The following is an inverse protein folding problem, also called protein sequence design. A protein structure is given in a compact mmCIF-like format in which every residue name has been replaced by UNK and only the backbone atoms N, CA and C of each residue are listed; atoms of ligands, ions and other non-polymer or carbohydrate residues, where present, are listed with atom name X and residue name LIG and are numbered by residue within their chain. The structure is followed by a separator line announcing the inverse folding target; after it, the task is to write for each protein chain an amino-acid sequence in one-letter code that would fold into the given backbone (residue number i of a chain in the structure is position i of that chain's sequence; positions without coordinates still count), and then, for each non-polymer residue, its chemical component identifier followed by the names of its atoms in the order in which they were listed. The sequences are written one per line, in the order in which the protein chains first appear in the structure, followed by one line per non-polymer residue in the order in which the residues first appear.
data_IF_744232928887
#
_entry.id   IF_744232928887
#
_cell.length_a   1.000
_cell.length_b   1.000
_cell.length_c   1.000
_cell.angle_alpha   90.00
_cell.angle_beta   90.00
_cell.angle_gamma   90.00
#
_symmetry.space_group_name_H-M   'P 1'
#
loop_
_entity.id
_entity.type
_entity.pdbx_description
1 polymer ?
#
# COMPACT_ATOMS: atom_id res chain seq x y z
N UNK A 1 -18.78 54.81 18.36
CA UNK A 1 -18.38 54.14 19.24
C UNK A 1 -17.57 53.09 19.20
N UNK A 2 -16.28 53.73 18.78
CA UNK A 2 -14.80 53.03 18.26
C UNK A 2 -14.13 52.24 19.58
N UNK A 3 -14.29 50.62 19.74
CA UNK A 3 -13.26 50.31 20.69
C UNK A 3 -11.91 49.24 19.81
N UNK A 4 -11.02 49.88 20.41
CA UNK A 4 -9.52 49.65 20.06
C UNK A 4 -9.07 48.85 21.07
N UNK A 5 -8.56 48.01 19.84
CA UNK A 5 -6.78 46.86 20.25
C UNK A 5 -6.77 46.44 21.83
N UNK A 6 -6.44 45.19 21.64
CA UNK A 6 -5.75 44.53 22.51
C UNK A 6 -4.57 43.36 21.69
N UNK A 7 -3.75 44.03 20.75
CA UNK A 7 -2.48 42.90 19.97
C UNK A 7 -1.70 42.49 21.36
N UNK A 8 -1.40 41.18 21.99
CA UNK A 8 -0.81 40.94 22.46
C UNK A 8 0.51 40.13 21.56
N UNK A 9 1.91 40.47 21.86
CA UNK A 9 3.01 40.03 21.53
C UNK A 9 3.24 39.26 22.59
N UNK A 10 4.08 38.08 22.58
CA UNK A 10 4.68 37.53 23.34
C UNK A 10 5.87 37.18 22.77
N UNK A 11 7.20 37.34 23.56
CA UNK A 11 8.69 37.65 23.81
C UNK A 11 8.99 35.67 23.21
N UNK A 12 9.60 35.68 22.37
CA UNK A 12 11.20 35.08 21.98
C UNK A 12 11.96 35.33 22.75
N UNK A 13 12.56 33.98 23.22
CA UNK A 13 13.97 33.62 23.63
C UNK A 13 14.26 32.20 24.12
N UNK A 14 14.62 31.53 23.28
CA UNK A 14 16.62 30.87 23.19
C UNK A 14 16.40 29.65 24.40
N UNK A 15 16.85 28.77 24.08
CA UNK A 15 18.45 28.36 24.63
C UNK A 15 18.82 27.44 24.04
N UNK A 16 20.33 27.11 23.74
CA UNK A 16 21.14 26.83 22.79
C UNK A 16 21.72 25.71 23.53
N UNK A 17 22.45 24.65 22.63
CA UNK A 17 23.24 23.53 22.64
C UNK A 17 23.72 22.28 23.18
N UNK A 18 23.49 21.11 22.38
CA UNK A 18 24.60 20.04 22.91
C UNK A 18 25.16 19.83 21.23
N UNK A 19 27.04 19.75 21.37
CA UNK A 19 27.56 20.02 20.05
C UNK A 19 28.20 18.55 20.34
N UNK A 20 28.88 17.87 19.55
CA UNK A 20 29.29 16.69 19.30
C UNK A 20 29.07 15.80 18.08
N UNK A 21 29.90 14.96 17.13
CA UNK A 21 31.70 15.38 17.20
C UNK A 21 31.30 14.69 15.83
N UNK A 22 31.65 15.07 14.67
CA UNK A 22 32.88 14.50 13.88
C UNK A 22 34.11 14.32 13.36
N UNK A 23 34.42 13.21 13.58
CA UNK A 23 35.88 12.75 13.56
C UNK A 23 36.59 13.01 12.34
N UNK A 24 37.46 14.21 12.26
CA UNK A 24 38.32 14.43 10.87
C UNK A 24 39.94 14.35 11.17
N UNK A 25 40.36 13.11 10.81
CA UNK A 25 42.18 13.30 10.63
C UNK A 25 41.95 13.28 8.68
N UNK A 26 42.34 14.89 8.16
CA UNK A 26 43.93 14.91 8.20
C UNK A 26 44.17 13.92 6.59
N UNK A 27 44.68 14.30 5.62
CA UNK A 27 45.06 15.71 5.23
C UNK A 27 45.67 15.32 3.61
N UNK A 28 45.55 16.87 2.94
CA UNK A 28 46.57 17.13 2.42
C UNK A 28 46.66 16.18 0.78
N UNK A 29 46.18 16.88 -0.41
CA UNK A 29 46.80 17.37 -1.69
C UNK A 29 47.64 16.23 -2.01
N UNK A 30 47.34 15.45 -3.28
CA UNK A 30 48.65 15.81 -4.54
C UNK A 30 47.70 15.47 -6.11
N UNK A 31 47.84 16.10 -7.00
CA UNK A 31 47.35 15.59 -8.28
C UNK A 31 48.14 14.31 -8.25
N UNK A 32 47.23 13.75 -9.65
CA UNK A 32 47.78 13.07 -11.00
C UNK A 32 46.73 12.72 -11.59
N UNK A 33 46.95 13.23 -13.19
CA UNK A 33 46.56 12.85 -14.52
C UNK A 33 47.02 11.45 -14.51
N UNK A 34 46.02 10.41 -15.59
CA UNK A 34 45.98 9.56 -17.16
C UNK A 34 45.40 7.98 -16.75
N UNK A 35 44.33 8.11 -17.70
CA UNK A 35 44.74 7.20 -19.01
C UNK A 35 44.56 5.66 -18.51
N UNK A 36 43.46 5.13 -19.24
CA UNK A 36 43.21 3.77 -19.84
C UNK A 36 43.40 2.49 -19.54
N UNK A 37 42.90 1.87 -20.17
CA UNK A 37 42.92 0.28 -19.93
C UNK A 37 42.32 -1.16 -19.56
N UNK A 38 40.97 -1.03 -20.33
CA UNK A 38 40.36 -2.24 -20.19
C UNK A 38 41.40 -3.66 -20.58
N UNK A 39 41.57 -4.57 -19.60
CA UNK A 39 42.52 -5.96 -19.97
C UNK A 39 41.42 -6.91 -19.32
N UNK A 40 41.54 -7.79 -20.36
CA UNK A 40 40.98 -8.73 -20.89
C UNK A 40 41.68 -9.93 -20.30
N UNK A 41 41.27 -10.68 -19.49
CA UNK A 41 41.72 -11.92 -19.25
C UNK A 41 41.65 -13.78 -19.53
N UNK A 42 42.04 -13.80 -20.50
CA UNK A 42 41.67 -15.31 -21.23
C UNK A 42 42.07 -16.22 -19.86
N UNK A 43 41.60 -17.51 -20.17
CA UNK A 43 41.33 -18.33 -19.71
C UNK A 43 42.98 -19.52 -19.28
N UNK A 44 43.20 -19.79 -18.50
CA UNK A 44 44.15 -21.31 -18.09
C UNK A 44 43.88 -22.19 -17.37
N UNK A 45 43.56 -23.37 -17.16
CA UNK A 45 43.23 -24.51 -16.48
C UNK A 45 44.26 -24.91 -15.64
N UNK A 46 43.93 -25.34 -14.38
CA UNK A 46 44.74 -26.18 -13.47
C UNK A 46 44.08 -27.60 -13.30
N UNK A 47 44.85 -28.64 -13.29
CA UNK A 47 44.94 -30.10 -13.32
C UNK A 47 44.38 -30.70 -11.72
N UNK A 48 43.66 -31.09 -11.12
CA UNK A 48 43.67 -32.36 -9.90
C UNK A 48 44.57 -33.07 -10.22
N UNK A 49 44.56 -33.02 -8.21
CA UNK A 49 45.00 -34.52 -7.66
C UNK A 49 45.07 -34.60 -6.38
N UNK A 50 44.53 -35.20 -5.88
CA UNK A 50 44.25 -35.83 -4.11
C UNK A 50 45.37 -35.96 -3.12
N UNK A 51 44.76 -35.49 -2.25
CA UNK A 51 45.11 -36.06 -0.76
C UNK A 51 44.01 -36.20 0.47
N UNK A 52 43.49 -37.03 0.76
CA UNK A 52 42.88 -37.17 1.88
C UNK A 52 43.23 -37.44 2.88
N UNK A 53 43.17 -37.22 4.32
CA UNK A 53 42.77 -37.73 5.52
C UNK A 53 41.79 -37.83 5.97
N UNK A 54 40.97 -39.06 6.49
CA UNK A 54 39.95 -38.96 7.04
C UNK A 54 39.67 -37.84 8.25
N UNK A 55 38.48 -37.09 8.11
CA UNK A 55 37.24 -37.23 9.61
C UNK A 55 36.30 -37.03 9.64
N UNK A 56 35.75 -37.68 9.99
CA UNK A 56 33.99 -37.86 10.67
C UNK A 56 33.53 -36.51 10.51
N UNK A 57 32.63 -35.91 9.86
CA UNK A 57 31.49 -35.27 9.98
C UNK A 57 30.59 -35.47 9.20
N UNK A 58 29.44 -36.72 9.37
CA UNK A 58 28.47 -37.17 8.20
C UNK A 58 27.38 -35.85 8.56
N UNK A 59 27.75 -35.24 7.46
CA UNK A 59 26.73 -34.14 6.66
C UNK A 59 25.07 -34.67 6.19
N UNK A 60 24.54 -34.80 7.17
CA UNK A 60 22.77 -35.27 6.71
C UNK A 60 22.71 -34.20 5.83
N UNK A 61 22.28 -34.44 4.64
CA UNK A 61 22.27 -33.11 3.40
C UNK A 61 20.64 -32.67 3.90
N UNK A 62 20.59 -31.66 4.15
CA UNK A 62 19.51 -30.89 4.46
C UNK A 62 19.04 -30.67 2.75
N UNK A 63 17.74 -31.79 2.30
CA UNK A 63 17.26 -32.15 0.90
C UNK A 63 15.71 -31.39 1.20
N UNK A 64 16.03 -29.84 0.92
CA UNK A 64 15.10 -29.07 0.64
C UNK A 64 13.97 -29.18 -0.38
N UNK A 65 13.86 -30.79 -1.20
CA UNK A 65 12.98 -31.17 -2.04
C UNK A 65 13.00 -32.66 -2.34
N UNK A 66 11.75 -32.83 -1.07
CA UNK A 66 10.96 -34.37 -1.20
C UNK A 66 9.68 -34.12 -0.32
N UNK A 67 8.61 -33.63 -0.94
CA UNK A 67 7.52 -34.25 -0.69
C UNK A 67 6.18 -32.99 -1.75
N UNK A 68 6.38 -33.31 -2.49
CA UNK A 68 5.17 -32.80 -3.69
C UNK A 68 4.12 -33.86 -3.96
N UNK A 69 3.38 -34.17 -2.55
CA UNK A 69 1.91 -34.82 -2.20
C UNK A 69 1.37 -34.48 -1.19
N UNK A 70 0.40 -33.51 -0.71
CA UNK A 70 -0.56 -33.86 -1.28
C UNK A 70 -1.08 -31.91 -1.51
N UNK A 71 -1.66 -31.43 -2.52
CA UNK A 71 -2.33 -30.63 -2.35
C UNK A 71 -3.84 -30.73 -1.90
N UNK A 72 -4.03 -31.63 -0.95
CA UNK A 72 -5.15 -32.03 -1.11
C UNK A 72 -6.42 -30.48 -0.71
N UNK A 73 -7.57 -31.09 -1.60
CA UNK A 73 -8.20 -30.13 -1.96
C UNK A 73 -8.92 -29.37 -0.66
N UNK A 74 -8.79 -27.95 -0.81
CA UNK A 74 -9.63 -27.36 0.17
C UNK A 74 -10.93 -27.40 0.49
N UNK A 75 -10.72 -28.23 1.61
CA UNK A 75 -12.28 -28.62 2.06
C UNK A 75 -13.05 -27.55 2.12
N UNK A 76 -14.01 -27.25 1.43
CA UNK A 76 -15.11 -26.81 1.55
C UNK A 76 -15.78 -26.91 3.06
N UNK A 77 -15.61 -26.33 3.81
CA UNK A 77 -16.13 -26.17 5.01
C UNK A 77 -17.97 -25.93 5.04
N UNK A 78 -18.38 -26.97 4.63
CA UNK A 78 -19.70 -26.75 4.87
C UNK A 78 -20.81 -27.04 6.32
N UNK A 79 -20.22 -25.72 6.95
CA UNK A 79 -21.30 -25.72 7.99
C UNK A 79 -22.83 -25.09 7.32
N UNK A 80 -24.01 -26.02 7.37
CA UNK A 80 -24.92 -25.05 7.93
C UNK A 80 -25.67 -24.15 8.89
N UNK A 81 -24.65 -22.68 8.47
CA UNK A 81 -25.39 -21.65 9.64
C UNK A 81 -25.91 -20.73 8.54
N UNK A 82 -26.86 -20.06 8.92
CA UNK A 82 -27.71 -18.54 8.11
C UNK A 82 -26.78 -17.78 8.19
N UNK A 83 -25.67 -17.18 7.25
CA UNK A 83 -24.55 -16.41 6.75
C UNK A 83 -25.28 -15.65 5.90
N UNK A 84 -24.92 -13.78 6.60
CA UNK A 84 -25.67 -12.92 5.62
C UNK A 84 -24.65 -12.66 4.50
N UNK A 85 -25.47 -12.44 3.36
CA UNK A 85 -24.51 -12.12 1.88
C UNK A 85 -23.42 -11.60 1.87
N UNK A 86 -23.71 -10.14 2.36
CA UNK A 86 -22.70 -8.98 2.36
C UNK A 86 -21.45 -9.56 3.94
N UNK A 87 -20.33 -9.37 3.89
CA UNK A 87 -19.22 -8.93 5.15
C UNK A 87 -20.16 -8.22 6.14
N UNK A 88 -19.79 -8.59 7.78
CA UNK A 88 -19.98 -7.62 8.42
C UNK A 88 -19.00 -6.10 8.42
N UNK A 89 -19.39 -5.31 8.92
CA UNK A 89 -19.39 -3.74 9.39
C UNK A 89 -18.76 -3.22 7.78
N UNK A 90 -20.00 -3.40 7.23
CA UNK A 90 -19.52 -2.83 5.70
C UNK A 90 -18.57 -3.08 5.03
N UNK A 91 -18.35 -4.51 5.11
CA UNK A 91 -17.34 -4.99 4.23
C UNK A 91 -15.79 -4.00 4.73
N UNK A 92 -15.46 -3.35 6.04
CA UNK A 92 -14.43 -2.98 6.49
C UNK A 92 -13.06 -3.97 7.62
N UNK A 93 -12.25 -4.62 7.31
CA UNK A 93 -11.35 -4.77 8.00
C UNK A 93 -11.14 -4.49 9.33
N UNK A 94 -11.63 -4.31 10.22
CA UNK A 94 -11.16 -3.84 11.71
C UNK A 94 -11.71 -2.53 11.59
N UNK A 95 -10.83 -1.96 12.79
CA UNK A 95 -11.46 -0.31 12.83
C UNK A 95 -11.57 0.94 11.36
N UNK A 96 -12.62 1.53 11.12
CA UNK A 96 -12.78 2.76 10.67
C UNK A 96 -11.75 4.06 11.23
N UNK A 97 -11.29 4.71 9.86
CA UNK A 97 -10.84 6.14 10.30
C UNK A 97 -12.31 7.34 9.28
N UNK A 98 -11.75 8.75 10.25
CA UNK A 98 -13.10 9.48 9.14
C UNK A 98 -11.56 10.41 9.00
N UNK A 99 -11.36 10.42 7.57
CA UNK A 99 -10.59 11.25 6.83
C UNK A 99 -11.57 12.36 5.53
N UNK A 100 -10.92 13.54 5.24
CA UNK A 100 -11.01 14.38 4.07
C UNK A 100 -10.34 13.81 2.87
N UNK A 101 -11.39 13.91 1.80
CA UNK A 101 -11.29 13.63 0.44
C UNK A 101 -11.19 15.54 0.11
N UNK A 102 -9.91 15.41 -0.38
CA UNK A 102 -9.64 17.12 -0.66
C UNK A 102 -9.84 16.92 -2.42
N UNK A 103 -10.08 18.62 -2.86
CA UNK A 103 -10.37 18.99 -4.11
C UNK A 103 -9.18 18.17 -5.28
N UNK A 104 -9.09 17.38 -6.13
CA UNK A 104 -8.45 16.86 -7.07
C UNK A 104 -8.10 15.43 -7.17
N UNK A 105 -8.72 14.92 -5.70
CA UNK A 105 -8.50 13.38 -5.00
C UNK A 105 -9.32 13.08 -6.07
N UNK A 106 -9.28 11.58 -6.65
CA UNK A 106 -9.66 10.80 -7.69
C UNK A 106 -10.20 9.39 -7.02
N UNK A 107 -11.74 9.14 -7.11
CA UNK A 107 -11.64 7.96 -6.34
C UNK A 107 -12.90 6.91 -7.59
N UNK A 108 -13.08 5.84 -7.61
CA UNK A 108 -13.08 4.89 -8.86
C UNK A 108 -14.55 3.99 -7.65
N UNK A 109 -15.34 3.56 -9.02
CA UNK A 109 -16.17 2.66 -8.67
C UNK A 109 -16.69 1.77 -9.59
N UNK A 110 -17.18 0.51 -9.41
CA UNK A 110 -17.44 -0.46 -10.76
C UNK A 110 -19.23 -0.36 -9.93
N UNK A 111 -19.86 -0.30 -11.64
CA UNK A 111 -20.71 0.35 -11.78
C UNK A 111 -21.46 1.35 -10.64
N UNK A 112 -22.68 0.79 -10.00
CA UNK A 112 -23.29 1.81 -8.98
C UNK A 112 -24.63 2.31 -9.60
N UNK A 113 -25.62 2.53 -8.74
CA UNK A 113 -26.75 3.40 -8.73
C UNK A 113 -26.63 4.83 -8.28
N UNK A 114 -27.97 5.84 -8.71
CA UNK A 114 -28.26 6.82 -7.67
C UNK A 114 -27.67 6.48 -6.16
N UNK A 115 -27.97 5.94 -5.45
CA UNK A 115 -27.90 5.15 -4.13
C UNK A 115 -26.35 4.72 -3.89
N UNK A 116 -25.44 4.38 -4.46
CA UNK A 116 -24.12 3.88 -3.86
C UNK A 116 -23.29 5.36 -3.27
N UNK A 117 -22.91 4.08 -2.27
CA UNK A 117 -22.27 4.93 -1.04
C UNK A 117 -20.73 4.81 -0.94
N UNK A 118 -20.17 3.38 -1.76
CA UNK A 118 -18.91 3.07 -1.46
C UNK A 118 -17.81 3.24 -2.77
N UNK A 119 -16.69 3.47 -2.50
CA UNK A 119 -15.80 4.42 -3.20
C UNK A 119 -14.66 3.31 -2.94
N UNK A 120 -13.55 3.49 -3.82
CA UNK A 120 -12.05 3.22 -3.66
C UNK A 120 -11.13 4.40 -4.07
N UNK A 121 -9.96 4.53 -3.55
CA UNK A 121 -8.58 5.50 -4.67
C UNK A 121 -8.91 5.08 -5.84
N UNK A 122 -8.84 5.98 -6.63
CA UNK A 122 -8.47 5.36 -8.07
C UNK A 122 -7.47 4.69 -8.13
N UNK A 123 -7.61 3.06 -9.30
CA UNK A 123 -6.68 2.36 -9.60
C UNK A 123 -6.60 1.58 -9.10
N UNK A 124 -7.39 1.58 -7.63
CA UNK A 124 -7.48 -0.08 -6.79
C UNK A 124 -8.09 -1.29 -7.35
N UNK A 125 -7.05 -2.11 -7.72
CA UNK A 125 -7.45 -3.35 -8.66
C UNK A 125 -9.11 -3.78 -8.04
N UNK A 126 -9.44 -4.81 -8.72
CA UNK A 126 -10.73 -5.53 -8.18
C UNK A 126 -10.43 -6.42 -7.37
N UNK A 127 -9.50 -7.35 -7.25
CA UNK A 127 -9.17 -8.08 -5.80
C UNK A 127 -9.29 -7.89 -5.06
N UNK A 128 -8.55 -6.53 -4.94
CA UNK A 128 -8.55 -5.63 -3.41
C UNK A 128 -9.60 -5.22 -2.92
N UNK A 129 -11.03 -5.05 -4.30
CA UNK A 129 -12.20 -4.70 -3.39
C UNK A 129 -13.05 -5.62 -2.99
N UNK A 130 -12.71 -6.85 -2.81
CA UNK A 130 -13.62 -7.89 -2.38
C UNK A 130 -15.20 -7.76 -2.84
N UNK A 131 -15.32 -7.70 -4.24
CA UNK A 131 -16.33 -7.01 -4.63
C UNK A 131 -17.65 -8.39 -5.33
N UNK A 132 -19.00 -8.34 -5.00
CA UNK A 132 -19.81 -9.54 -4.92
C UNK A 132 -19.89 -9.98 -6.63
N UNK A 133 -19.45 -11.18 -7.07
CA UNK A 133 -19.35 -12.39 -7.67
C UNK A 133 -20.42 -11.12 -9.19
N UNK A 134 -19.70 -10.97 -10.26
CA UNK A 134 -20.30 -9.72 -11.44
C UNK A 134 -19.91 -8.46 -11.78
N UNK A 135 -19.63 -7.51 -10.21
CA UNK A 135 -20.04 -6.93 -9.79
C UNK A 135 -18.48 -5.88 -10.91
N UNK A 136 -17.25 -6.42 -10.84
CA UNK A 136 -16.34 -6.00 -11.58
C UNK A 136 -16.60 -6.18 -13.04
N UNK A 137 -17.29 -7.02 -13.17
CA UNK A 137 -17.58 -7.03 -15.33
C UNK A 137 -18.88 -5.77 -15.57
N UNK A 138 -18.50 -4.92 -14.29
CA UNK A 138 -19.82 -3.81 -14.72
C UNK A 138 -18.63 -2.59 -15.33
N UNK A 139 -18.59 -1.11 -15.77
CA UNK A 139 -17.92 -0.64 -16.12
C UNK A 139 -17.58 0.31 -14.56
N UNK A 140 -15.91 0.87 -14.81
CA UNK A 140 -15.47 1.49 -13.78
C UNK A 140 -15.55 2.78 -14.00
N UNK A 141 -16.29 3.61 -13.13
CA UNK A 141 -17.02 4.79 -13.18
C UNK A 141 -16.12 5.93 -12.49
N UNK A 142 -15.13 7.05 -12.72
CA UNK A 142 -14.00 7.44 -12.14
C UNK A 142 -14.77 8.86 -11.30
N UNK A 143 -14.45 9.44 -10.48
CA UNK A 143 -14.73 10.64 -9.83
C UNK A 143 -13.63 11.41 -9.00
N UNK A 144 -13.82 12.87 -9.84
CA UNK A 144 -12.77 13.75 -9.34
C UNK A 144 -13.60 14.76 -8.22
N UNK A 145 -13.29 14.69 -7.17
CA UNK A 145 -13.43 15.49 -5.29
C UNK A 145 -13.26 16.94 -6.11
N UNK A 146 -14.33 17.53 -6.18
CA UNK A 146 -14.52 19.06 -6.75
C UNK A 146 -14.24 20.05 -5.24
N UNK A 147 -15.12 19.36 -3.81
CA UNK A 147 -15.25 20.38 -3.09
C UNK A 147 -14.65 19.21 -1.68
N UNK A 148 -13.91 19.51 -0.89
CA UNK A 148 -13.58 18.65 -0.04
C UNK A 148 -14.87 18.03 1.17
N UNK A 149 -14.79 17.18 1.47
CA UNK A 149 -15.54 16.31 2.15
C UNK A 149 -15.23 15.39 2.99
N UNK A 150 -16.10 14.65 4.15
CA UNK A 150 -15.24 13.29 5.06
C UNK A 150 -15.89 12.60 4.84
N UNK A 151 -15.16 10.81 4.60
CA UNK A 151 -15.69 10.06 4.25
C UNK A 151 -15.03 9.10 5.59
N UNK A 152 -15.54 7.71 5.91
CA UNK A 152 -15.26 6.95 6.33
C UNK A 152 -14.29 5.95 5.83
N UNK A 153 -13.27 5.87 5.92
CA UNK A 153 -12.09 5.05 5.18
C UNK A 153 -11.58 4.02 6.11
N UNK A 154 -11.09 3.00 5.51
CA UNK A 154 -10.73 1.24 6.02
C UNK A 154 -9.94 0.45 4.87
N UNK A 155 -9.28 -0.36 5.52
CA UNK A 155 -9.26 -2.01 5.05
C UNK A 155 -10.20 -2.55 4.41
N UNK A 156 -10.42 -3.07 3.23
CA UNK A 156 -11.63 -3.81 2.62
C UNK A 156 -11.25 -5.68 3.39
N UNK A 157 -12.03 -5.65 3.91
CA UNK A 157 -12.03 -7.38 4.75
C UNK A 157 -11.90 -8.22 3.37
N UNK A 158 -11.14 -9.49 3.61
CA UNK A 158 -11.27 -10.74 2.67
C UNK A 158 -12.72 -10.66 2.35
N UNK A 159 -13.45 -11.03 1.00
CA UNK A 159 -14.66 -11.42 1.12
C UNK A 159 -14.59 -12.26 -0.59
N UNK A 160 -15.76 -13.18 -0.93
CA UNK A 160 -16.20 -13.71 -1.91
C UNK A 160 -15.61 -14.11 -2.90
N UNK A 161 -14.28 -14.65 -2.28
CA UNK A 161 -12.87 -15.39 -3.18
C UNK A 161 -12.15 -14.71 -2.89
N UNK A 162 -12.08 -13.19 -2.89
CA UNK A 162 -11.07 -12.06 -3.36
C UNK A 162 -10.38 -11.92 -2.14
N UNK A 163 -9.10 -11.17 -2.26
CA UNK A 163 -7.85 -11.21 -1.41
C UNK A 163 -8.74 -9.88 -0.03
N UNK A 164 -8.78 -8.92 -1.00
CA UNK A 164 -9.03 -8.13 0.09
C UNK A 164 -8.04 -6.87 0.09
N UNK A 165 -8.20 -6.08 1.60
CA UNK A 165 -7.01 -5.16 1.87
C UNK A 165 -6.69 -4.07 1.29
N UNK A 166 -7.40 -3.89 -0.07
CA UNK A 166 -7.70 -2.31 -0.29
C UNK A 166 -8.09 -1.47 0.42
N UNK A 167 -7.89 0.06 0.29
CA UNK A 167 -8.60 0.69 0.99
C UNK A 167 -9.99 1.39 0.58
N UNK A 168 -11.34 1.10 1.41
CA UNK A 168 -12.45 1.53 1.01
C UNK A 168 -12.67 3.04 1.18
N UNK A 169 -14.02 4.12 0.84
CA UNK A 169 -13.92 4.79 1.36
C UNK A 169 -15.70 4.45 1.26
N UNK A 170 -16.63 5.16 3.01
CA UNK A 170 -18.04 5.23 3.02
C UNK A 170 -18.25 6.75 3.18
N UNK A 171 -19.04 7.10 2.33
CA UNK A 171 -19.21 8.64 1.84
C UNK A 171 -20.62 8.48 2.85
N UNK A 172 -20.72 9.56 3.81
CA UNK A 172 -21.93 10.44 4.68
C UNK A 172 -23.42 10.11 4.00
N UNK A 173 -23.44 10.93 2.53
CA UNK A 173 -24.56 10.95 1.00
C UNK A 173 -24.25 10.00 0.25
N UNK A 174 -25.35 9.49 -0.53
CA UNK A 174 -25.36 9.07 -1.70
C UNK A 174 -24.74 9.92 -3.10
N UNK A 175 -24.58 8.74 -3.70
CA UNK A 175 -23.53 9.78 -5.14
C UNK A 175 -24.37 10.23 -5.92
N UNK A 176 -26.06 10.27 -5.90
CA UNK A 176 -26.49 11.55 -6.47
C UNK A 176 -26.58 12.47 -5.78
N UNK A 177 -26.50 12.55 -4.42
CA UNK A 177 -26.47 14.22 -3.67
C UNK A 177 -24.77 14.56 -3.78
N UNK A 178 -23.69 13.80 -4.07
CA UNK A 178 -22.43 14.36 -4.33
C UNK A 178 -22.48 15.17 -5.56
N UNK A 179 -23.06 14.27 -6.51
CA UNK A 179 -22.99 14.50 -7.75
C UNK A 179 -23.79 15.90 -8.00
N UNK A 180 -25.19 15.98 -7.34
CA UNK A 180 -26.45 17.05 -7.73
C UNK A 180 -25.71 18.19 -7.14
N UNK A 181 -24.73 18.13 -6.32
CA UNK A 181 -24.39 19.45 -5.43
C UNK A 181 -22.98 19.66 -5.52
N UNK A 182 -22.40 19.12 -6.72
CA UNK A 182 -20.91 19.41 -7.41
C UNK A 182 -20.12 19.43 -6.42
N UNK A 183 -19.70 17.68 -5.49
CA UNK A 183 -19.41 17.97 -4.74
C UNK A 183 -18.24 16.95 -5.36
N UNK A 184 -19.02 16.02 -6.10
CA UNK A 184 -17.80 15.13 -6.88
C UNK A 184 -18.07 15.39 -8.36
N UNK A 185 -17.40 15.67 -9.23
CA UNK A 185 -17.96 15.26 -11.06
C UNK A 185 -17.08 13.65 -11.55
N UNK A 186 -18.05 13.07 -12.33
CA UNK A 186 -17.51 12.36 -13.09
C UNK A 186 -16.95 12.25 -14.06
N UNK A 187 -15.51 11.48 -14.29
CA UNK A 187 -14.20 11.94 -15.15
C UNK A 187 -14.52 10.61 -15.88
N UNK A 188 -14.93 10.74 -17.07
CA UNK A 188 -14.87 10.31 -18.41
C UNK A 188 -13.24 9.66 -18.73
N UNK A 189 -12.91 8.57 -19.07
CA UNK A 189 -11.75 8.31 -19.76
C UNK A 189 -11.27 8.95 -20.53
#
# INVERSE_FOLDING_TARGET
MFKRLKTTLLPVAILAAVLGGVSANDAAVLSETRVGGYRHFDAVPRQVETTQPAESQQATAFSWYDTASECSVAAKSTTSAIKPYYPANQGFLGETSREFLYAGQRIDRYGGTASSRFFSPAGTPAGARSLPPGTASQPLRSFEVVKPFEVESGAVAPYFGEIGYGTQYRTPVNLETLLGRGILREVTP
#
